data_IF_004211339405
#
_entry.id   IF_004211339405
#
_cell.length_a   1.000
_cell.length_b   1.000
_cell.length_c   1.000
_cell.angle_alpha   90.00
_cell.angle_beta   90.00
_cell.angle_gamma   90.00
#
_symmetry.space_group_name_H-M   'P 1'
#
loop_
_entity.id
_entity.type
_entity.pdbx_description
1 polymer ?
#
# COMPACT_ATOMS: atom_id res chain seq x y z
N UNK A 1 8.16 6.97 -3.98
CA UNK A 1 6.66 6.14 -3.68
C UNK A 1 6.22 7.26 -2.79
N UNK A 2 4.88 7.56 -3.25
CA UNK A 2 3.62 8.88 -2.89
C UNK A 2 3.37 7.86 -2.08
N UNK A 3 3.66 8.84 -0.33
CA UNK A 3 2.86 8.19 0.48
C UNK A 3 1.41 8.72 0.88
N UNK A 4 0.28 7.67 1.25
CA UNK A 4 -0.95 7.35 1.16
C UNK A 4 -1.76 8.92 1.78
N UNK A 5 -2.74 9.10 1.15
CA UNK A 5 -3.06 10.59 2.00
C UNK A 5 -3.68 10.19 2.72
N UNK A 6 -3.52 11.21 4.09
CA UNK A 6 -4.70 10.40 5.54
C UNK A 6 -6.00 11.23 5.70
N UNK A 7 -6.80 10.04 5.51
CA UNK A 7 -8.07 10.77 5.72
C UNK A 7 -8.75 12.21 6.70
N UNK A 8 -9.32 13.20 6.01
CA UNK A 8 -9.41 14.24 7.13
C UNK A 8 -9.88 14.14 8.27
N UNK A 9 -10.81 12.70 8.30
CA UNK A 9 -12.39 12.92 9.62
C UNK A 9 -11.23 12.04 10.23
N UNK A 10 -10.50 10.86 9.77
CA UNK A 10 -9.66 10.35 10.52
C UNK A 10 -8.67 11.17 11.56
N UNK A 11 -7.73 11.94 10.64
CA UNK A 11 -6.46 12.76 11.23
C UNK A 11 -7.42 13.76 12.29
N UNK A 12 -8.30 14.07 12.31
CA UNK A 12 -8.91 14.83 13.34
C UNK A 12 -9.62 14.28 14.33
N UNK A 13 -9.75 12.69 14.38
CA UNK A 13 -10.38 12.55 15.22
C UNK A 13 -8.94 11.19 16.05
N UNK A 14 -7.93 11.31 15.54
CA UNK A 14 -6.48 10.85 16.25
C UNK A 14 -6.75 9.10 15.53
N UNK A 15 -7.67 8.89 15.00
CA UNK A 15 -7.22 7.72 14.52
C UNK A 15 -6.29 7.11 13.47
N UNK A 16 -5.72 6.25 14.29
CA UNK A 16 -4.23 5.97 13.14
C UNK A 16 -4.63 3.65 13.36
N UNK A 17 -3.48 3.62 12.45
CA UNK A 17 -3.22 1.77 12.40
C UNK A 17 -2.65 1.35 11.28
N UNK A 18 -2.80 0.31 11.17
CA UNK A 18 -1.79 -0.30 10.05
C UNK A 18 -2.71 -1.09 9.03
N UNK A 19 -2.80 -0.94 7.98
CA UNK A 19 -2.99 -1.38 6.75
C UNK A 19 -1.92 -2.55 5.67
N UNK A 20 -1.99 -3.46 6.26
CA UNK A 20 -1.65 -4.73 5.59
C UNK A 20 -1.61 -5.02 3.96
N UNK A 21 -0.90 -4.53 3.20
CA UNK A 21 -1.17 -4.98 1.53
C UNK A 21 -0.30 -6.11 0.90
N UNK A 22 -1.24 -6.67 -0.39
CA UNK A 22 -0.36 -7.31 -0.50
C UNK A 22 -0.86 -6.98 -2.46
N UNK A 23 0.43 -6.36 -2.92
CA UNK A 23 0.40 -5.81 -4.07
C UNK A 23 1.37 -7.26 -5.12
N UNK A 24 0.21 -7.16 -5.95
CA UNK A 24 0.90 -8.28 -7.42
C UNK A 24 1.41 -7.00 -8.25
N UNK A 25 3.24 -6.61 -8.56
CA UNK A 25 3.77 -6.23 -9.80
C UNK A 25 3.96 -7.06 -10.63
N UNK A 26 3.93 -6.53 -11.91
CA UNK A 26 4.70 -7.25 -13.26
C UNK A 26 5.98 -7.28 -13.74
N UNK A 27 6.74 -7.67 -14.50
CA UNK A 27 8.12 -7.74 -14.91
C UNK A 27 8.91 -6.25 -14.67
N UNK A 28 7.80 -4.87 -15.02
CA UNK A 28 8.70 -3.90 -15.31
C UNK A 28 8.21 -3.24 -14.12
N UNK A 29 7.80 -3.72 -12.77
CA UNK A 29 7.57 -2.93 -11.96
C UNK A 29 6.14 -2.14 -11.57
N UNK A 30 5.66 -2.62 -12.43
CA UNK A 30 4.23 -2.06 -12.45
C UNK A 30 3.32 -2.57 -11.38
N UNK A 31 2.19 -1.62 -10.98
CA UNK A 31 1.41 -2.67 -9.95
C UNK A 31 0.26 -2.94 -10.53
N UNK A 32 -0.52 -4.07 -10.60
CA UNK A 32 -1.42 -4.89 -11.14
C UNK A 32 -2.56 -5.10 -10.22
N UNK A 33 -2.35 -5.23 -9.18
CA UNK A 33 -3.46 -5.55 -8.29
C UNK A 33 -2.75 -4.94 -6.74
N UNK A 34 -4.22 -4.76 -6.29
CA UNK A 34 -3.98 -4.15 -4.85
C UNK A 34 -4.99 -4.81 -3.93
N UNK A 35 -4.67 -6.00 -2.63
CA UNK A 35 -5.45 -6.48 -2.06
C UNK A 35 -4.66 -6.19 -0.51
N UNK A 36 -5.98 -5.86 0.56
CA UNK A 36 -5.64 -5.86 1.68
C UNK A 36 -5.51 -7.34 2.52
N UNK A 37 -4.21 -7.63 3.35
CA UNK A 37 -4.20 -8.68 3.80
C UNK A 37 -4.90 -8.49 5.04
N UNK A 38 -4.24 -7.24 5.96
CA UNK A 38 -4.81 -6.96 7.15
C UNK A 38 -5.37 -5.95 7.25
N UNK A 39 -6.63 -5.53 7.27
CA UNK A 39 -7.63 -4.44 7.62
C UNK A 39 -7.10 -3.21 9.31
N UNK A 40 -6.74 -2.09 9.16
CA UNK A 40 -6.60 -1.17 10.16
C UNK A 40 -7.73 -1.69 10.82
N UNK A 41 -9.16 -2.22 10.67
CA UNK A 41 -10.57 -1.76 10.79
C UNK A 41 -11.16 -0.52 10.85
N UNK A 42 -10.61 0.19 10.10
CA UNK A 42 -10.83 2.03 9.66
C UNK A 42 -11.02 1.79 7.95
N UNK A 43 -12.55 1.59 7.48
CA UNK A 43 -12.34 1.54 6.12
C UNK A 43 -11.39 2.83 5.35
N UNK A 44 -11.73 3.84 5.78
CA UNK A 44 -11.37 4.87 5.15
C UNK A 44 -9.48 4.90 5.11
N UNK A 45 -9.19 4.57 6.55
CA UNK A 45 -7.74 4.07 5.94
C UNK A 45 -7.23 3.30 5.42
N UNK A 46 -8.47 1.79 4.72
CA UNK A 46 -7.86 0.50 4.20
C UNK A 46 -8.25 1.27 2.53
N UNK A 47 -8.79 1.79 2.14
CA UNK A 47 -9.06 2.82 1.16
C UNK A 47 -7.88 3.56 0.54
N UNK A 48 -7.28 4.62 1.52
CA UNK A 48 -6.28 5.71 1.42
C UNK A 48 -5.31 4.84 1.01
N UNK A 49 -5.04 3.48 1.70
CA UNK A 49 -3.77 2.83 1.76
C UNK A 49 -3.90 2.08 0.28
N UNK A 50 -5.12 1.80 -0.37
CA UNK A 50 -5.09 0.89 -1.74
C UNK A 50 -4.52 1.91 -2.72
N UNK A 51 -5.72 3.14 -2.30
CA UNK A 51 -5.80 4.47 -4.00
C UNK A 51 -4.42 4.77 -3.76
N UNK A 52 -3.16 5.30 -2.95
CA UNK A 52 -1.88 5.36 -2.83
C UNK A 52 -1.18 3.94 -3.73
N UNK A 53 -1.21 3.14 -3.60
CA UNK A 53 -0.57 1.75 -3.66
C UNK A 53 -0.53 1.50 -5.06
N UNK A 54 -1.52 1.74 -5.65
CA UNK A 54 -2.06 2.12 -7.35
C UNK A 54 -1.36 2.32 -7.91
N UNK A 55 -1.00 3.73 -7.60
CA UNK A 55 0.26 4.42 -8.29
C UNK A 55 1.70 4.31 -7.92
N UNK A 56 1.95 3.64 -7.27
CA UNK A 56 3.00 3.15 -6.76
C UNK A 56 4.03 2.17 -8.14
N UNK A 57 5.33 2.66 -7.82
CA UNK A 57 6.04 1.69 -8.88
C UNK A 57 7.25 1.32 -7.99
N UNK A 58 7.56 0.11 -8.21
CA UNK A 58 9.05 -1.05 -7.53
C UNK A 58 9.86 -1.25 -8.58
N UNK A 59 10.95 -1.58 -8.09
CA UNK A 59 11.85 -2.34 -8.51
C UNK A 59 11.01 -4.03 -8.70
N UNK A 60 11.39 -4.14 -10.20
CA UNK A 60 10.73 -5.99 -10.40
C UNK A 60 11.63 -6.66 -9.43
N UNK A 61 11.46 -7.76 -9.00
CA UNK A 61 11.83 -9.28 -8.62
C UNK A 61 12.79 -10.26 -10.10
N UNK A 62 14.27 -9.78 -10.05
CA UNK A 62 15.32 -10.61 -10.53
C UNK A 62 15.98 -11.91 -10.33
N UNK A 63 14.93 -12.85 -11.46
CA UNK A 63 16.17 -14.17 -11.14
C UNK A 63 16.77 -14.24 -12.53
N UNK A 64 17.71 -15.32 -12.07
CA UNK A 64 19.08 -15.44 -13.14
C UNK A 64 19.24 -14.66 -14.03
N UNK A 65 19.41 -13.03 -13.85
CA UNK A 65 19.01 -11.88 -14.88
C UNK A 65 18.06 -11.47 -15.38
N UNK A 66 16.76 -12.16 -15.19
CA UNK A 66 15.57 -11.36 -15.65
C UNK A 66 14.35 -11.08 -15.14
N UNK A 67 13.71 -9.82 -15.40
CA UNK A 67 12.86 -9.33 -14.35
C UNK A 67 11.42 -10.55 -14.75
N UNK A 68 11.03 -10.23 -13.40
CA UNK A 68 9.86 -11.42 -13.55
C UNK A 68 8.81 -10.75 -12.19
N UNK A 69 7.40 -10.78 -12.87
CA UNK A 69 6.50 -10.81 -11.98
C UNK A 69 6.53 -11.32 -10.51
N UNK A 70 6.05 -10.74 -9.43
CA UNK A 70 5.88 -11.04 -8.28
C UNK A 70 4.88 -10.57 -7.45
N UNK A 71 4.78 -11.18 -6.32
CA UNK A 71 3.70 -10.04 -4.92
C UNK A 71 4.79 -9.71 -4.14
N UNK A 72 4.65 -8.50 -3.47
CA UNK A 72 5.27 -8.25 -2.25
C UNK A 72 3.96 -7.54 -0.81
N UNK A 73 4.58 -7.65 0.23
CA UNK A 73 3.58 -7.45 1.08
C UNK A 73 4.08 -6.32 1.63
N UNK A 74 3.15 -5.11 2.06
CA UNK A 74 3.67 -3.63 2.22
C UNK A 74 3.10 -3.71 4.04
N UNK A 75 3.36 -3.19 5.06
CA UNK A 75 2.38 -2.54 5.66
C UNK A 75 2.58 -0.83 5.92
N UNK A 76 1.47 -0.35 5.94
CA UNK A 76 0.97 0.59 5.56
C UNK A 76 0.95 1.48 6.86
N UNK A 77 1.44 2.30 7.58
CA UNK A 77 1.42 2.90 9.07
C UNK A 77 0.67 4.08 8.91
N UNK A 78 -0.84 4.20 9.28
CA UNK A 78 -1.58 5.73 9.67
C UNK A 78 -1.19 5.98 11.01
N UNK A 79 -0.08 6.99 11.50
CA UNK A 79 0.16 7.75 12.35
C UNK A 79 -0.25 9.15 12.76
N UNK A 80 -1.20 9.15 13.67
CA UNK A 80 -2.16 10.40 13.62
C UNK A 80 -1.06 11.58 13.94
N UNK A 81 -1.66 12.97 13.38
CA UNK A 81 -0.74 13.98 13.64
C UNK A 81 -1.21 14.79 15.37
N UNK A 82 0.16 15.42 15.72
CA UNK A 82 -0.35 15.52 17.11
C UNK A 82 -0.56 17.11 16.91
#
# INVERSE_FOLDING_TARGET
MNPPRYPPTEARQGVGGTVVLVISIDAEGNVLDVSVEKSSRNRNLDRAAMDAARKWRFNPEVRDGVAVASRVRVPVDFVPPR
#
